data_IF_943331066513
#
_entry.id   IF_943331066513
#
_cell.length_a   1.000
_cell.length_b   1.000
_cell.length_c   1.000
_cell.angle_alpha   90.00
_cell.angle_beta   90.00
_cell.angle_gamma   90.00
#
_symmetry.space_group_name_H-M   'P 1'
#
loop_
_entity.id
_entity.type
_entity.pdbx_description
1 polymer ?
#
# COMPACT_ATOMS: atom_id res chain seq x y z
N UNK A 1 14.01 -2.51 13.04
CA UNK A 1 12.93 -1.65 13.30
C UNK A 1 13.81 -0.23 13.50
N UNK A 2 14.65 -0.47 14.86
CA UNK A 2 15.83 0.67 14.90
C UNK A 2 16.47 1.08 13.52
N UNK A 3 16.93 0.22 12.92
CA UNK A 3 17.59 0.73 11.22
C UNK A 3 16.70 1.48 10.42
N UNK A 4 15.87 1.31 10.65
CA UNK A 4 14.59 2.15 10.06
C UNK A 4 14.37 3.34 10.62
N UNK A 5 14.26 3.58 11.57
CA UNK A 5 13.60 4.73 12.17
C UNK A 5 15.00 5.88 12.35
N UNK A 6 16.79 5.33 12.13
CA UNK A 6 17.81 5.95 12.54
C UNK A 6 17.44 6.46 10.41
N UNK A 7 17.60 5.79 9.96
CA UNK A 7 17.50 5.68 7.96
C UNK A 7 16.51 7.20 8.16
N UNK A 8 15.18 7.29 9.11
CA UNK A 8 14.55 8.71 8.60
C UNK A 8 15.37 9.52 9.51
N UNK A 9 15.76 9.61 11.09
CA UNK A 9 16.19 10.96 11.80
C UNK A 9 17.47 11.26 10.28
N UNK A 10 18.30 10.25 9.93
CA UNK A 10 18.91 10.56 9.04
C UNK A 10 18.79 11.31 8.00
N UNK A 11 17.64 11.03 7.06
CA UNK A 11 17.08 11.91 6.54
C UNK A 11 16.57 13.29 6.59
N UNK A 12 15.49 13.57 7.50
CA UNK A 12 15.62 14.52 8.56
C UNK A 12 16.47 15.28 8.66
N UNK A 13 17.79 15.24 9.24
CA UNK A 13 18.79 15.79 9.31
C UNK A 13 19.59 16.26 8.29
N UNK A 14 19.42 15.11 7.11
CA UNK A 14 20.11 15.55 6.00
C UNK A 14 19.31 16.95 5.10
N UNK A 15 17.56 16.89 5.16
CA UNK A 15 17.07 18.18 5.01
C UNK A 15 17.03 19.19 6.26
N UNK A 16 17.34 18.81 6.45
CA UNK A 16 17.67 20.26 8.11
C UNK A 16 19.02 21.08 7.30
N UNK A 17 20.19 20.54 7.48
CA UNK A 17 21.25 20.75 7.16
C UNK A 17 20.91 21.66 5.64
N UNK A 18 20.31 21.08 4.37
CA UNK A 18 19.93 21.87 3.55
C UNK A 18 19.48 22.89 3.78
N UNK A 19 18.45 23.42 4.13
CA UNK A 19 17.80 23.98 5.23
C UNK A 19 18.13 25.37 5.24
N UNK A 20 18.96 24.97 6.26
CA UNK A 20 20.36 25.38 7.20
C UNK A 20 21.71 26.53 5.89
N UNK A 21 21.72 25.84 4.78
CA UNK A 21 22.68 26.53 3.94
C UNK A 21 22.26 27.79 3.23
N UNK A 22 20.22 27.84 3.03
CA UNK A 22 20.25 29.13 2.68
C UNK A 22 19.48 30.02 3.32
N UNK A 23 19.13 29.43 4.67
CA UNK A 23 18.17 29.91 5.66
C UNK A 23 18.69 29.76 7.17
N UNK A 24 19.80 30.72 7.57
CA UNK A 24 20.83 29.94 8.70
C UNK A 24 19.89 30.20 9.91
N UNK A 25 18.53 30.80 10.05
CA UNK A 25 17.42 30.87 10.99
C UNK A 25 16.50 29.85 11.24
N UNK A 26 16.90 28.84 9.87
CA UNK A 26 15.96 27.57 10.11
C UNK A 26 15.73 26.95 11.33
N UNK A 27 14.48 26.33 11.65
CA UNK A 27 13.94 25.59 12.96
C UNK A 27 13.52 24.09 12.37
N UNK A 28 13.82 23.07 13.24
CA UNK A 28 13.79 21.80 13.48
C UNK A 28 12.57 21.41 14.40
N UNK A 29 11.26 20.94 14.06
CA UNK A 29 10.31 20.58 15.28
C UNK A 29 9.79 19.27 15.43
N UNK A 30 10.00 18.75 15.96
CA UNK A 30 9.52 16.70 16.02
C UNK A 30 8.59 16.61 16.85
N UNK A 31 7.52 15.70 16.42
CA UNK A 31 5.88 15.28 16.74
C UNK A 31 5.26 16.50 17.46
N UNK A 32 5.21 17.91 16.44
CA UNK A 32 4.60 19.09 16.30
C UNK A 32 3.24 18.74 16.19
N UNK A 33 2.42 19.04 17.22
CA UNK A 33 0.93 19.35 17.13
C UNK A 33 0.78 20.55 16.03
N UNK A 34 -0.32 20.35 14.95
CA UNK A 34 -0.46 21.05 13.84
C UNK A 34 -2.13 21.43 14.00
N UNK A 35 -2.43 22.59 14.32
CA UNK A 35 -3.89 23.13 14.06
C UNK A 35 -4.67 23.23 12.88
N UNK A 36 -5.40 22.88 12.81
CA UNK A 36 -6.26 23.35 11.22
C UNK A 36 -7.56 23.33 11.13
N UNK A 37 -7.93 23.98 12.69
CA UNK A 37 -9.35 23.36 13.24
C UNK A 37 -10.33 24.76 12.84
N UNK A 38 -9.73 25.86 12.37
CA UNK A 38 -10.11 27.10 11.51
C UNK A 38 -11.10 26.85 10.28
N UNK A 39 -10.51 25.41 9.52
CA UNK A 39 -10.95 24.95 7.95
C UNK A 39 -11.62 23.32 8.72
N UNK A 40 -11.28 22.62 9.48
CA UNK A 40 -11.88 21.44 9.54
C UNK A 40 -12.23 21.34 11.16
N UNK A 41 -13.83 21.34 11.30
CA UNK A 41 -14.19 21.48 12.92
C UNK A 41 -13.13 20.73 13.75
N UNK A 42 -12.72 20.87 14.87
CA UNK A 42 -11.96 20.11 15.39
C UNK A 42 -10.37 19.46 15.30
N UNK A 43 -10.48 19.75 13.96
CA UNK A 43 -9.03 19.53 13.14
C UNK A 43 -7.90 19.36 13.83
N UNK A 44 -7.30 18.77 13.92
CA UNK A 44 -5.64 18.46 14.49
C UNK A 44 -4.87 17.40 14.03
N UNK A 45 -3.32 17.23 14.27
CA UNK A 45 -2.57 16.31 13.80
C UNK A 45 -1.15 16.66 14.28
N UNK A 46 -0.92 15.29 14.93
CA UNK A 46 0.91 15.49 15.16
C UNK A 46 1.75 15.13 14.23
N UNK A 47 2.38 16.12 12.95
CA UNK A 47 3.81 16.24 12.37
C UNK A 47 4.27 15.60 12.90
N UNK A 48 4.83 14.46 12.42
CA UNK A 48 6.58 13.61 12.68
C UNK A 48 7.72 14.92 12.37
N UNK A 49 7.93 15.27 11.55
CA UNK A 49 8.81 16.62 11.59
C UNK A 49 8.37 17.55 10.66
N UNK A 50 8.56 18.27 11.32
CA UNK A 50 8.20 19.95 10.53
C UNK A 50 9.33 21.05 10.52
N UNK A 51 10.09 21.33 9.53
CA UNK A 51 11.19 21.71 9.35
C UNK A 51 11.09 23.24 8.54
N UNK A 52 11.17 24.53 9.35
CA UNK A 52 10.45 25.59 9.33
C UNK A 52 11.40 26.77 8.86
N UNK A 53 11.21 27.67 7.86
CA UNK A 53 12.90 28.61 7.29
C UNK A 53 11.47 29.58 6.38
N UNK A 54 12.44 30.86 6.00
CA UNK A 54 11.99 31.43 5.01
C UNK A 54 12.03 30.83 3.62
N UNK A 55 10.80 31.65 2.86
CA UNK A 55 10.37 30.52 1.57
C UNK A 55 9.88 29.53 1.54
N UNK A 56 10.49 28.31 2.11
CA UNK A 56 10.52 26.81 2.38
C UNK A 56 9.58 26.91 3.73
N UNK A 57 8.72 25.55 4.04
CA UNK A 57 7.76 25.07 4.83
C UNK A 57 7.55 23.17 4.98
N UNK A 58 8.73 22.44 5.32
CA UNK A 58 9.12 21.30 4.79
C UNK A 58 8.47 20.30 6.31
N UNK A 59 7.37 19.61 5.49
CA UNK A 59 6.93 18.10 6.18
C UNK A 59 7.32 17.05 5.84
N UNK A 60 7.76 16.30 7.02
CA UNK A 60 8.35 14.63 6.55
C UNK A 60 7.78 13.97 7.10
N UNK A 61 6.52 13.00 7.00
CA UNK A 61 5.96 12.17 7.61
C UNK A 61 6.25 10.46 7.39
N UNK A 62 6.51 9.82 8.18
CA UNK A 62 6.85 8.58 8.78
C UNK A 62 5.46 7.53 8.38
N UNK A 63 6.05 6.61 7.69
CA UNK A 63 5.29 5.62 7.32
C UNK A 63 5.95 4.32 7.01
N UNK A 64 5.31 3.26 8.16
CA UNK A 64 5.87 2.28 8.63
C UNK A 64 4.81 0.76 7.91
N UNK A 65 3.72 1.14 7.10
CA UNK A 65 3.15 0.11 6.35
C UNK A 65 4.20 -0.77 5.15
N UNK A 66 3.85 -1.38 4.86
CA UNK A 66 4.32 -2.54 3.78
C UNK A 66 3.32 -3.12 2.59
N UNK A 67 2.58 -2.74 2.99
CA UNK A 67 1.13 -3.40 2.29
C UNK A 67 0.81 -2.25 0.83
N UNK A 68 0.75 -1.16 1.09
CA UNK A 68 0.23 0.12 0.52
C UNK A 68 1.32 1.29 0.80
N UNK A 69 1.54 1.45 -0.82
CA UNK A 69 2.46 2.61 -1.24
C UNK A 69 1.93 3.94 -0.77
N UNK A 70 2.39 4.98 -0.33
CA UNK A 70 1.91 6.19 0.09
C UNK A 70 2.48 7.09 -0.88
N UNK A 71 1.93 8.37 -1.50
CA UNK A 71 2.46 9.22 -2.33
C UNK A 71 2.28 10.52 -1.72
N UNK A 72 3.61 11.61 -2.13
CA UNK A 72 3.03 12.65 -1.18
C UNK A 72 2.26 13.54 -2.10
N UNK A 73 2.77 13.04 -3.24
CA UNK A 73 1.63 14.50 -3.93
C UNK A 73 0.08 14.24 -4.00
N UNK A 74 -0.99 15.19 -4.40
CA UNK A 74 -1.80 15.72 -3.77
C UNK A 74 -2.21 14.56 -2.56
N UNK A 75 -1.52 14.28 -1.65
CA UNK A 75 -2.31 13.67 -0.31
C UNK A 75 -2.78 14.90 0.74
N UNK A 76 -4.20 14.34 1.15
CA UNK A 76 -4.81 15.22 1.85
C UNK A 76 -4.57 15.43 3.24
N UNK A 77 -3.45 14.32 3.56
CA UNK A 77 -2.98 14.23 5.20
C UNK A 77 -2.25 15.45 5.17
N UNK A 78 -0.83 14.77 4.33
CA UNK A 78 0.00 16.21 4.27
C UNK A 78 -0.49 17.62 3.94
N UNK A 79 -1.30 17.44 2.83
CA UNK A 79 -2.20 19.12 2.85
C UNK A 79 -2.42 19.30 4.05
N UNK A 80 -3.57 18.78 5.18
CA UNK A 80 -4.10 18.87 6.46
C UNK A 80 -2.60 20.10 7.21
N UNK A 81 -1.69 19.11 7.15
CA UNK A 81 -0.22 19.13 8.17
C UNK A 81 0.27 20.77 7.75
N UNK A 82 0.74 20.65 6.21
CA UNK A 82 0.86 21.61 5.97
C UNK A 82 0.41 22.96 6.03
N UNK A 83 -1.66 23.07 6.64
CA UNK A 83 -2.08 23.92 6.27
C UNK A 83 -1.88 24.63 8.45
N UNK A 84 -2.14 23.29 8.85
CA UNK A 84 -1.62 23.65 10.17
C UNK A 84 -0.20 24.79 10.44
N UNK A 85 0.52 23.51 9.74
CA UNK A 85 2.02 24.15 9.79
C UNK A 85 1.89 25.93 9.45
N UNK A 86 1.15 25.78 8.43
CA UNK A 86 1.61 27.58 7.53
C UNK A 86 0.38 28.53 8.62
N UNK A 87 -0.75 27.90 9.27
CA UNK A 87 -1.90 28.84 10.82
C UNK A 87 -0.42 29.33 11.76
N UNK A 88 0.41 28.19 12.14
CA UNK A 88 1.38 28.24 13.41
C UNK A 88 2.58 29.13 12.93
N UNK A 89 3.29 28.96 11.83
CA UNK A 89 4.33 29.40 11.24
C UNK A 89 4.16 30.41 10.32
N UNK A 90 3.21 30.65 9.13
CA UNK A 90 3.43 31.38 8.04
C UNK A 90 3.27 33.27 8.15
N UNK A 91 3.01 33.26 9.73
CA UNK A 91 2.79 34.57 10.25
C UNK A 91 4.29 35.39 10.36
N UNK A 92 5.09 34.48 10.97
CA UNK A 92 6.37 34.45 11.66
C UNK A 92 7.51 34.70 10.48
N UNK A 93 7.42 33.50 9.42
CA UNK A 93 8.38 32.97 8.01
C UNK A 93 7.34 33.63 6.94
N UNK A 94 8.51 34.76 5.94
CA UNK A 94 7.78 34.47 4.49
C UNK A 94 7.82 33.18 3.67
N UNK A 95 6.60 32.30 4.14
CA UNK A 95 6.15 31.35 3.41
C UNK A 95 5.64 31.32 2.05
N UNK A 96 6.26 31.34 0.88
CA UNK A 96 5.26 31.02 -0.29
C UNK A 96 5.84 29.73 -1.31
N UNK A 97 6.36 28.47 -0.51
CA UNK A 97 6.13 27.09 -1.15
C UNK A 97 6.18 26.21 0.04
N UNK A 98 5.39 25.18 0.22
CA UNK A 98 5.52 23.82 1.36
C UNK A 98 5.67 22.65 0.05
N UNK A 99 6.94 21.89 0.65
CA UNK A 99 7.20 20.71 0.79
C UNK A 99 6.47 20.02 1.84
N UNK A 100 6.23 18.26 0.95
CA UNK A 100 5.67 17.57 1.95
C UNK A 100 6.46 16.21 1.15
N UNK A 101 7.06 15.32 2.58
CA UNK A 101 7.81 14.54 2.38
C UNK A 101 7.02 12.81 2.68
N UNK A 102 6.49 12.06 2.21
CA UNK A 102 6.40 10.69 2.73
C UNK A 102 7.62 9.95 2.67
N UNK A 103 7.94 9.69 3.94
CA UNK A 103 9.45 8.84 4.07
C UNK A 103 8.80 7.35 4.50
N UNK A 104 8.77 6.03 3.64
CA UNK A 104 8.47 4.88 3.72
C UNK A 104 9.21 3.87 3.54
N UNK A 105 10.26 3.22 4.59
CA UNK A 105 11.60 2.99 4.73
C UNK A 105 11.54 1.38 4.36
N UNK A 106 10.14 0.29 4.50
CA UNK A 106 10.05 -0.69 4.35
C UNK A 106 9.53 -1.36 3.34
N UNK A 107 9.83 0.01 2.14
CA UNK A 107 9.36 -0.19 0.71
C UNK A 107 9.97 0.16 -0.08
N UNK A 108 11.31 0.84 0.38
CA UNK A 108 12.14 2.08 -0.35
C UNK A 108 11.62 3.42 -0.90
N UNK A 109 10.67 3.95 -0.34
CA UNK A 109 10.09 4.96 -0.99
C UNK A 109 10.13 5.79 -0.20
N UNK A 110 10.52 6.75 -0.78
CA UNK A 110 10.50 8.62 -0.48
C UNK A 110 9.87 9.36 -1.42
N UNK A 111 8.33 9.76 -1.30
CA UNK A 111 7.71 10.36 -1.93
C UNK A 111 7.81 12.25 -1.67
N UNK A 112 8.14 12.92 -2.58
CA UNK A 112 8.41 14.05 -2.02
C UNK A 112 7.43 15.19 -3.39
N UNK A 113 6.65 16.18 -2.43
CA UNK A 113 6.17 16.87 -3.51
C UNK A 113 5.70 18.81 -3.00
N UNK A 114 5.91 19.44 -3.72
CA UNK A 114 6.34 20.98 -3.40
C UNK A 114 4.93 21.41 -4.34
N UNK A 115 4.23 22.22 -3.32
CA UNK A 115 3.04 23.05 -3.56
C UNK A 115 3.28 24.59 -3.22
N UNK A 116 2.49 25.73 -4.12
CA UNK A 116 2.35 26.90 -3.70
C UNK A 116 1.57 26.90 -2.39
N UNK A 117 1.93 27.95 -1.71
CA UNK A 117 1.36 28.48 -0.47
C UNK A 117 0.01 28.62 -0.31
N UNK A 118 0.34 29.40 -1.54
CA UNK A 118 -1.30 30.38 -1.93
C UNK A 118 -2.07 29.75 -2.44
N UNK A 119 -1.60 28.67 -3.04
CA UNK A 119 -2.51 27.58 -3.79
C UNK A 119 -3.38 26.69 -2.77
N UNK A 120 -2.60 25.98 -1.77
CA UNK A 120 -2.57 25.00 -0.80
C UNK A 120 -3.96 25.72 0.14
N UNK A 121 -3.84 27.22 0.03
CA UNK A 121 -4.57 27.79 1.07
C UNK A 121 -6.12 28.15 0.26
N UNK A 122 -5.80 28.41 -1.15
CA UNK A 122 -6.85 28.58 -1.89
C UNK A 122 -7.91 27.27 -1.72
N UNK A 123 -7.06 25.76 -2.07
CA UNK A 123 -7.86 24.53 -1.92
C UNK A 123 -8.29 24.71 -0.23
N UNK A 124 -8.11 24.93 0.65
CA UNK A 124 -7.77 24.80 2.10
C UNK A 124 -9.57 25.94 2.08
N UNK A 125 -9.32 26.90 1.10
CA UNK A 125 -10.93 27.68 2.38
C UNK A 125 -11.51 27.46 1.04
N UNK A 126 -12.16 26.98 -0.55
CA UNK A 126 -12.94 26.62 -1.36
C UNK A 126 -13.62 25.06 -1.63
N UNK A 127 -12.52 24.04 -1.23
CA UNK A 127 -12.94 22.73 -1.10
C UNK A 127 -13.21 21.72 -0.13
N UNK A 128 -11.85 22.44 0.78
CA UNK A 128 -11.14 21.32 2.25
C UNK A 128 -12.97 22.08 3.41
N UNK A 129 -12.83 23.55 3.17
CA UNK A 129 -13.61 23.53 4.32
C UNK A 129 -15.45 23.21 4.33
N UNK A 130 -15.56 23.70 3.33
CA UNK A 130 -17.10 23.05 2.89
C UNK A 130 -17.18 21.19 3.01
N UNK A 131 -16.47 20.01 2.44
CA UNK A 131 -16.48 18.99 2.81
C UNK A 131 -16.30 18.28 4.31
N UNK A 132 -15.74 19.13 4.88
CA UNK A 132 -15.49 19.11 5.95
C UNK A 132 -16.67 19.66 6.91
N UNK A 133 -17.22 20.41 6.86
CA UNK A 133 -18.57 21.13 7.60
C UNK A 133 -19.83 19.98 6.73
N UNK A 134 -19.94 19.86 5.86
CA UNK A 134 -20.56 18.78 5.52
C UNK A 134 -20.42 17.18 6.57
N UNK A 135 -19.40 16.62 6.16
CA UNK A 135 -18.93 15.67 6.82
C UNK A 135 -18.81 16.04 8.58
N UNK A 136 -18.99 16.60 9.01
CA UNK A 136 -19.24 16.94 10.68
C UNK A 136 -20.29 17.15 10.90
N UNK A 137 -21.01 17.48 9.83
CA UNK A 137 -22.51 17.48 10.10
C UNK A 137 -23.49 16.14 10.20
N UNK A 138 -22.78 15.20 9.45
CA UNK A 138 -23.19 13.67 9.22
C UNK A 138 -23.62 13.71 7.92
N UNK A 139 -23.95 15.00 6.87
CA UNK A 139 -24.40 15.53 5.71
C UNK A 139 -23.38 15.17 4.04
N UNK A 140 -21.94 14.34 4.60
CA UNK A 140 -21.51 14.01 3.96
C UNK A 140 -22.06 12.75 3.31
N UNK A 141 -21.64 12.38 1.88
CA UNK A 141 -22.22 11.53 0.92
C UNK A 141 -20.70 10.49 0.85
N UNK A 142 -20.93 9.24 0.89
CA UNK A 142 -20.47 7.83 0.97
C UNK A 142 -19.70 8.09 -0.10
N UNK A 143 -18.95 7.96 -0.69
CA UNK A 143 -18.08 7.51 -1.86
C UNK A 143 -17.38 6.52 -1.92
N UNK A 144 -17.25 5.07 -2.73
CA UNK A 144 -16.16 4.40 -2.84
C UNK A 144 -14.82 4.74 -3.60
N UNK A 145 -13.96 4.56 -2.28
CA UNK A 145 -12.97 4.50 -3.06
C UNK A 145 -11.69 2.97 -2.99
N UNK A 146 -10.44 3.44 -3.04
CA UNK A 146 -9.64 2.40 -2.73
C UNK A 146 -9.27 2.16 -0.90
N UNK A 147 -9.66 3.61 -0.36
CA UNK A 147 -9.33 3.86 1.65
C UNK A 147 -10.47 2.70 2.09
N UNK A 148 -11.42 2.18 1.28
CA UNK A 148 -12.85 1.67 1.34
C UNK A 148 -12.32 0.10 2.23
N UNK A 149 -11.13 -0.26 1.45
CA UNK A 149 -10.80 -1.71 1.89
C UNK A 149 -10.47 -1.88 3.73
N UNK A 150 -9.69 -0.52 4.06
CA UNK A 150 -9.93 -0.32 5.31
C UNK A 150 -10.66 -0.67 6.04
N UNK A 151 -11.99 -0.41 5.57
CA UNK A 151 -13.45 -0.05 6.47
C UNK A 151 -13.85 -1.55 7.02
N UNK A 152 -13.86 -1.42 8.30
CA UNK A 152 -14.82 -2.93 9.31
C UNK A 152 -16.18 -2.73 8.77
N UNK A 153 -16.75 -1.88 7.36
CA UNK A 153 -17.92 -2.40 6.85
C UNK A 153 -18.00 -2.36 5.23
N UNK A 154 -16.56 -2.79 5.08
CA UNK A 154 -16.05 -3.03 3.66
C UNK A 154 -16.98 -4.03 2.82
N UNK A 155 -16.92 -4.97 3.14
CA UNK A 155 -17.78 -5.94 2.98
C UNK A 155 -19.27 -5.92 2.51
N UNK A 156 -19.98 -5.23 3.29
CA UNK A 156 -21.48 -4.85 3.21
C UNK A 156 -21.29 -3.55 2.88
N UNK A 157 -20.53 -3.01 2.58
CA UNK A 157 -20.68 -1.03 2.29
C UNK A 157 -21.63 -1.18 1.09
N UNK A 158 -23.05 -0.08 1.06
CA UNK A 158 -23.70 0.02 -0.10
C UNK A 158 -23.13 0.65 -1.29
N UNK A 159 -22.08 1.44 -0.90
CA UNK A 159 -21.66 2.42 -2.04
C UNK A 159 -20.66 1.72 -2.95
N UNK A 160 -20.10 0.74 -2.35
CA UNK A 160 -19.37 -0.15 -2.87
C UNK A 160 -20.39 -0.90 -3.77
N UNK A 161 -21.10 -1.64 -3.74
CA UNK A 161 -22.05 -2.54 -4.59
C UNK A 161 -22.30 -2.03 -5.55
N UNK A 162 -23.13 -0.57 -5.01
CA UNK A 162 -23.76 0.39 -6.35
C UNK A 162 -22.48 1.29 -7.51
N UNK A 163 -21.10 0.63 -7.31
CA UNK A 163 -20.02 1.28 -7.46
C UNK A 163 -19.67 0.20 -8.91
N UNK A 164 -20.00 -1.39 -8.10
CA UNK A 164 -19.72 -2.40 -9.27
C UNK A 164 -20.68 -2.40 -9.78
N UNK A 165 -22.01 -2.24 -9.35
CA UNK A 165 -23.56 -2.63 -10.01
C UNK A 165 -23.30 -1.59 -11.23
N UNK A 166 -22.69 -0.57 -11.77
CA UNK A 166 -22.66 -0.03 -12.75
C UNK A 166 -22.35 -0.48 -14.31
N UNK A 167 -21.32 -1.70 -13.73
CA UNK A 167 -20.80 -3.14 -14.38
C UNK A 167 -21.94 -3.44 -15.35
N UNK A 168 -22.87 -3.81 -14.64
CA UNK A 168 -24.34 -5.01 -15.21
C UNK A 168 -24.75 -4.22 -16.81
N UNK A 169 -24.43 -3.15 -17.03
CA UNK A 169 -24.87 -2.78 -18.03
C UNK A 169 -23.87 -3.34 -19.22
N UNK A 170 -22.88 -4.01 -19.01
CA UNK A 170 -21.89 -4.81 -19.69
C UNK A 170 -21.97 -5.92 -19.33
N UNK A 171 -23.35 -6.56 -19.07
CA UNK A 171 -24.01 -8.07 -19.25
C UNK A 171 -24.39 -7.87 -20.64
N UNK A 172 -23.07 -8.72 -21.10
CA UNK A 172 -22.90 -8.87 -22.88
C UNK A 172 -24.53 -9.32 -23.42
N UNK A 173 -24.91 -9.29 -24.49
CA UNK A 173 -25.71 -9.72 -25.42
C UNK A 173 -24.46 -9.60 -26.54
N UNK A 174 -24.13 -10.88 -26.97
CA UNK A 174 -23.02 -11.37 -27.60
C UNK A 174 -21.71 -11.05 -27.31
N UNK A 175 -21.10 -12.15 -26.97
CA UNK A 175 -19.99 -11.99 -26.82
C UNK A 175 -18.77 -10.94 -27.70
N UNK A 176 -19.13 -11.01 -28.94
CA UNK A 176 -18.32 -9.78 -29.77
C UNK A 176 -18.31 -8.86 -29.80
N UNK A 177 -18.87 -7.78 -29.32
CA UNK A 177 -18.95 -6.37 -29.19
C UNK A 177 -18.26 -5.42 -28.46
N UNK A 178 -17.75 -5.75 -27.31
CA UNK A 178 -16.92 -4.74 -26.30
C UNK A 178 -15.89 -4.01 -26.91
N UNK A 179 -16.17 -2.63 -27.23
CA UNK A 179 -15.06 -2.03 -27.34
C UNK A 179 -14.06 -1.69 -26.63
N UNK A 180 -12.71 -1.35 -26.92
CA UNK A 180 -11.41 -1.16 -25.81
C UNK A 180 -11.63 -0.73 -24.48
N UNK A 181 -12.71 0.68 -24.73
CA UNK A 181 -12.92 1.69 -23.83
C UNK A 181 -13.80 0.59 -22.99
N UNK A 182 -14.57 0.24 -23.30
CA UNK A 182 -15.64 -0.73 -21.83
C UNK A 182 -14.76 -2.33 -21.76
N UNK A 183 -13.45 -2.20 -22.48
CA UNK A 183 -12.59 -3.42 -22.05
C UNK A 183 -12.09 -3.06 -20.76
N UNK A 184 -11.19 -1.70 -20.78
CA UNK A 184 -10.73 -0.64 -20.06
C UNK A 184 -11.25 -0.46 -19.04
N UNK A 185 -12.55 -0.06 -18.63
CA UNK A 185 -13.30 0.37 -17.63
C UNK A 185 -13.76 -1.27 -16.66
N UNK A 186 -13.89 -2.41 -17.40
CA UNK A 186 -14.42 -3.46 -16.63
C UNK A 186 -12.34 -3.67 -15.75
N UNK A 187 -11.74 -3.77 -16.55
CA UNK A 187 -9.78 -3.71 -15.99
C UNK A 187 -9.98 -3.05 -14.90
N UNK A 188 -10.19 -1.64 -14.52
CA UNK A 188 -10.46 -1.08 -13.81
C UNK A 188 -11.25 -1.69 -12.39
N UNK A 189 -11.96 -2.18 -12.59
CA UNK A 189 -12.74 -2.64 -11.37
C UNK A 189 -12.89 -4.40 -11.12
N UNK A 190 -11.93 -4.93 -11.51
CA UNK A 190 -11.95 -6.52 -11.92
C UNK A 190 -11.12 -7.46 -10.58
N UNK A 191 -10.00 -6.35 -9.85
CA UNK A 191 -8.83 -6.78 -9.20
C UNK A 191 -10.06 -6.52 -7.87
N UNK A 192 -10.57 -5.62 -7.51
CA UNK A 192 -11.51 -4.70 -6.39
C UNK A 192 -12.48 -5.71 -6.45
N UNK A 193 -13.10 -6.25 -7.33
CA UNK A 193 -14.48 -7.29 -7.16
C UNK A 193 -14.09 -8.67 -6.86
N UNK A 194 -12.83 -9.28 -7.38
CA UNK A 194 -12.11 -10.63 -6.90
C UNK A 194 -12.17 -10.29 -5.49
N UNK A 195 -11.44 -9.31 -4.79
CA UNK A 195 -11.09 -8.83 -3.77
C UNK A 195 -12.30 -8.86 -2.82
N UNK A 196 -13.45 -8.31 -3.31
CA UNK A 196 -14.80 -8.47 -2.65
C UNK A 196 -15.25 -9.71 -2.23
N UNK A 197 -15.68 -10.10 -3.41
CA UNK A 197 -15.97 -11.39 -3.59
C UNK A 197 -15.79 -12.56 -2.22
N UNK A 198 -14.08 -12.29 -2.07
CA UNK A 198 -13.54 -12.98 -1.08
C UNK A 198 -13.64 -12.32 0.64
N UNK A 199 -13.89 -11.15 0.55
CA UNK A 199 -14.47 -10.54 1.60
C UNK A 199 -15.39 -10.70 2.20
N UNK A 200 -16.35 -10.98 1.37
CA UNK A 200 -17.90 -11.28 1.79
C UNK A 200 -17.87 -13.12 2.04
N UNK A 201 -17.19 -13.59 1.31
CA UNK A 201 -17.36 -14.96 1.99
C UNK A 201 -16.40 -15.12 3.04
N UNK A 202 -15.55 -14.40 3.66
CA UNK A 202 -15.10 -14.41 4.83
C UNK A 202 -16.20 -13.90 5.71
N UNK A 203 -16.65 -12.65 5.80
CA UNK A 203 -17.69 -11.65 6.66
C UNK A 203 -19.13 -13.06 6.40
N UNK A 204 -18.94 -13.63 5.87
CA UNK A 204 -20.81 -14.89 6.08
C UNK A 204 -20.27 -15.94 6.49
N UNK A 205 -19.01 -16.46 6.32
CA UNK A 205 -18.15 -17.34 7.16
C UNK A 205 -17.87 -17.08 9.14
N UNK A 206 -17.41 -15.91 9.15
CA UNK A 206 -17.12 -14.94 10.36
C UNK A 206 -18.70 -15.34 11.21
N UNK A 207 -19.46 -14.43 10.86
CA UNK A 207 -20.61 -14.45 11.25
C UNK A 207 -21.97 -15.64 11.89
N UNK A 208 -20.95 -17.07 10.74
CA UNK A 208 -21.86 -18.27 10.60
C UNK A 208 -21.07 -18.93 11.74
N UNK A 209 -19.85 -18.93 12.28
CA UNK A 209 -19.05 -19.63 12.91
C UNK A 209 -19.04 -19.13 14.25
N UNK A 210 -19.07 -17.72 14.44
CA UNK A 210 -18.63 -16.91 15.64
C UNK A 210 -20.00 -16.20 16.35
N UNK A 211 -20.76 -16.03 15.26
CA UNK A 211 -22.40 -16.12 16.04
C UNK A 211 -23.29 -16.42 15.59
N UNK A 212 -23.40 -17.87 15.32
CA UNK A 212 -24.27 -19.05 14.99
C UNK A 212 -25.09 -18.39 13.85
N UNK A 213 -24.69 -17.45 13.04
CA UNK A 213 -25.68 -16.63 12.00
C UNK A 213 -25.63 -18.09 10.78
N UNK A 214 -27.22 -18.16 10.10
CA UNK A 214 -27.33 -18.93 9.26
C UNK A 214 -27.85 -18.43 7.91
N UNK A 215 -26.86 -18.64 6.94
CA UNK A 215 -27.27 -18.32 5.62
C UNK A 215 -28.35 -19.00 4.48
N UNK A 216 -29.38 -19.12 4.10
CA UNK A 216 -29.75 -19.65 3.36
C UNK A 216 -29.38 -20.06 2.01
N UNK A 217 -29.56 -21.89 1.69
CA UNK A 217 -28.71 -22.34 0.78
C UNK A 217 -27.25 -22.92 1.63
N UNK A 218 -26.89 -22.30 2.59
CA UNK A 218 -25.18 -22.55 2.81
C UNK A 218 -25.22 -23.35 4.26
N UNK A 219 -23.97 -24.14 4.70
CA UNK A 219 -23.98 -24.85 5.55
C UNK A 219 -22.42 -24.57 5.84
N UNK A 220 -22.03 -24.54 7.56
CA UNK A 220 -20.98 -25.00 8.33
C UNK A 220 -20.56 -26.24 8.17
N UNK A 221 -19.24 -26.57 7.38
CA UNK A 221 -18.61 -28.07 7.19
C UNK A 221 -16.89 -27.66 8.20
N UNK A 222 -16.80 -28.94 8.49
CA UNK A 222 -15.16 -29.08 8.75
C UNK A 222 -14.66 -28.84 7.59
N UNK A 223 -13.51 -27.97 7.74
CA UNK A 223 -12.50 -28.00 6.43
C UNK A 223 -11.90 -29.29 6.22
N UNK A 224 -11.33 -29.38 4.63
CA UNK A 224 -10.44 -30.52 4.65
C UNK A 224 -9.31 -30.88 5.91
N UNK A 225 -9.43 -31.72 6.33
CA UNK A 225 -8.21 -32.65 7.11
C UNK A 225 -7.06 -33.27 6.05
N UNK A 226 -5.86 -32.27 6.56
CA UNK A 226 -4.80 -33.25 6.01
C UNK A 226 -3.85 -33.80 6.48
N UNK A 227 -4.06 -35.16 6.04
CA UNK A 227 -3.32 -36.15 6.83
C UNK A 227 -1.58 -35.80 7.23
N UNK A 228 -1.44 -35.51 8.09
CA UNK A 228 0.09 -36.17 8.56
C UNK A 228 0.32 -37.45 9.60
N UNK A 229 1.79 -37.66 9.60
CA UNK A 229 2.27 -38.48 10.66
C UNK A 229 2.43 -37.95 11.68
N UNK A 230 1.73 -38.98 12.90
CA UNK A 230 1.71 -38.79 14.38
C UNK A 230 3.38 -39.09 14.85
N UNK A 231 3.74 -39.73 14.67
CA UNK A 231 5.30 -39.62 14.82
C UNK A 231 6.12 -40.03 13.28
N UNK A 232 7.47 -39.59 12.98
CA UNK A 232 7.96 -39.94 11.60
C UNK A 232 8.57 -40.89 11.92
N UNK A 233 9.57 -41.12 13.22
CA UNK A 233 10.57 -41.98 13.39
C UNK A 233 9.67 -43.37 13.63
N UNK A 234 8.44 -43.44 14.23
CA UNK A 234 7.63 -44.97 14.35
C UNK A 234 7.26 -45.36 13.08
N UNK A 235 6.53 -44.27 11.96
CA UNK A 235 6.90 -44.16 10.84
C UNK A 235 7.86 -44.80 9.85
N UNK A 236 8.81 -44.26 10.11
CA UNK A 236 10.33 -44.21 9.13
C UNK A 236 10.85 -45.81 9.59
N UNK A 237 10.03 -46.41 11.18
CA UNK A 237 10.63 -47.48 11.70
C UNK A 237 10.07 -48.73 11.01
N UNK A 238 8.38 -48.80 11.07
CA UNK A 238 7.80 -49.35 10.54
C UNK A 238 8.08 -49.53 8.49
N UNK A 239 8.60 -48.68 7.72
CA UNK A 239 8.78 -48.62 6.84
C UNK A 239 9.96 -49.54 6.32
N UNK A 240 11.34 -49.04 7.41
CA UNK A 240 12.46 -50.13 7.27
C UNK A 240 11.75 -51.25 7.79
N UNK A 241 10.90 -51.92 8.63
CA UNK A 241 10.94 -53.18 8.93
C UNK A 241 10.21 -53.97 7.69
N UNK A 242 9.63 -53.51 7.23
CA UNK A 242 8.65 -53.30 5.98
C UNK A 242 9.12 -54.00 4.83
N UNK A 243 10.63 -53.11 4.76
CA UNK A 243 11.83 -52.82 3.77
C UNK A 243 11.16 -51.97 2.40
N UNK A 244 10.72 -51.03 3.11
CA UNK A 244 10.95 -49.33 2.40
C UNK A 244 11.81 -48.74 2.92
N UNK A 245 12.70 -48.62 1.84
CA UNK A 245 13.79 -47.26 2.10
C UNK A 245 13.62 -46.49 1.18
N UNK A 246 14.35 -45.63 1.61
CA UNK A 246 14.64 -43.82 0.95
C UNK A 246 13.19 -43.09 1.32
N UNK A 247 12.80 -43.53 2.41
CA UNK A 247 11.61 -42.43 3.12
C UNK A 247 11.41 -40.97 3.37
N UNK A 248 12.52 -40.59 2.78
CA UNK A 248 12.98 -38.84 3.18
C UNK A 248 13.35 -38.03 2.36
N UNK A 249 12.78 -36.71 1.98
CA UNK A 249 12.72 -36.14 0.79
C UNK A 249 13.86 -35.35 1.74
N UNK A 250 15.42 -35.35 0.81
CA UNK A 250 16.25 -34.40 0.84
C UNK A 250 15.85 -33.20 0.13
N UNK A 251 15.77 -31.75 0.54
CA UNK A 251 15.36 -30.24 0.18
C UNK A 251 16.45 -29.57 0.34
N UNK A 252 16.72 -29.01 -1.27
CA UNK A 252 17.52 -27.43 -1.12
C UNK A 252 16.92 -26.61 -0.09
N UNK A 253 17.57 -25.95 0.31
CA UNK A 253 17.41 -24.52 1.24
C UNK A 253 16.51 -23.05 0.38
N UNK A 254 15.59 -22.68 0.66
CA UNK A 254 15.26 -21.29 -0.15
C UNK A 254 16.14 -20.73 -0.04
N UNK A 255 16.34 -19.72 -1.36
CA UNK A 255 17.50 -18.91 -1.68
C UNK A 255 17.73 -17.91 -0.20
N UNK A 256 16.45 -17.42 0.62
CA UNK A 256 16.51 -16.42 1.65
C UNK A 256 16.83 -17.18 2.71
N UNK A 257 16.78 -18.26 3.20
CA UNK A 257 17.12 -19.11 4.03
C UNK A 257 18.88 -19.41 4.14
N UNK A 258 18.98 -20.15 2.63
CA UNK A 258 20.33 -20.33 2.65
C UNK A 258 21.23 -18.58 2.64
N UNK A 259 20.74 -18.03 1.94
CA UNK A 259 21.48 -16.68 1.91
C UNK A 259 21.34 -15.99 3.68
N UNK A 260 20.50 -16.13 4.12
CA UNK A 260 20.94 -15.83 6.06
C UNK A 260 21.58 -16.53 6.57
N UNK A 261 22.15 -17.96 6.32
CA UNK A 261 23.17 -18.97 6.80
C UNK A 261 24.16 -18.42 6.17
N UNK A 262 24.38 -18.26 5.46
CA UNK A 262 25.98 -17.90 4.25
C UNK A 262 26.27 -16.70 4.81
N UNK A 263 25.32 -15.42 4.70
CA UNK A 263 25.53 -14.02 5.01
C UNK A 263 25.78 -13.84 3.40
N UNK A 264 24.55 -12.19 3.15
CA UNK A 264 24.87 -11.68 1.51
C UNK A 264 26.14 -11.75 1.08
N UNK A 265 26.62 -11.18 1.27
CA UNK A 265 28.19 -11.38 0.64
C UNK A 265 29.20 -12.60 0.36
N UNK A 266 28.84 -13.72 1.42
CA UNK A 266 29.50 -15.54 1.08
C UNK A 266 28.77 -15.94 -0.06
N UNK A 267 27.06 -15.69 -0.20
CA UNK A 267 26.22 -15.99 -1.01
C UNK A 267 26.54 -15.78 -2.01
N UNK A 268 26.48 -14.54 -2.23
CA UNK A 268 26.61 -13.96 -3.84
C UNK A 268 28.01 -14.32 -4.35
N UNK A 269 28.90 -14.21 -3.29
CA UNK A 269 30.24 -14.88 -3.98
C UNK A 269 30.07 -16.27 -4.46
N UNK A 270 29.68 -17.12 -3.66
CA UNK A 270 29.87 -18.61 -3.96
C UNK A 270 28.67 -19.11 -5.13
N UNK A 271 27.41 -18.69 -4.89
CA UNK A 271 26.31 -19.12 -5.83
C UNK A 271 25.41 -18.02 -6.48
N UNK A 272 26.53 -17.30 -7.43
CA UNK A 272 25.70 -16.02 -7.87
C UNK A 272 25.35 -16.73 -9.41
N UNK A 273 26.60 -17.81 -9.66
CA UNK A 273 26.46 -18.71 -11.06
C UNK A 273 25.39 -19.55 -11.11
N UNK A 274 25.19 -20.07 -10.02
CA UNK A 274 24.07 -20.90 -10.40
C UNK A 274 22.63 -20.55 -9.62
N UNK A 275 22.57 -19.11 -9.70
CA UNK A 275 21.17 -18.65 -9.55
C UNK A 275 20.80 -17.90 -10.97
N UNK A 276 20.02 -18.78 -11.21
CA UNK A 276 18.77 -17.80 -12.70
C UNK A 276 17.58 -16.98 -11.97
N UNK A 277 17.62 -15.97 -12.34
CA UNK A 277 17.24 -14.57 -11.91
C UNK A 277 15.86 -14.50 -13.45
N UNK A 278 15.18 -15.50 -13.77
CA UNK A 278 13.85 -15.41 -14.90
C UNK A 278 13.26 -14.26 -14.99
N UNK A 279 13.13 -13.47 -16.49
CA UNK A 279 12.55 -12.57 -16.37
C UNK A 279 10.69 -12.78 -16.02
N UNK A 280 10.08 -12.03 -15.42
CA UNK A 280 9.16 -12.38 -14.75
C UNK A 280 8.33 -12.39 -16.16
N UNK A 281 6.87 -12.79 -16.32
CA UNK A 281 6.04 -13.33 -17.22
C UNK A 281 5.29 -12.30 -17.75
N UNK A 282 5.12 -11.42 -18.72
CA UNK A 282 4.60 -10.10 -18.98
C UNK A 282 2.87 -9.87 -18.39
N UNK A 283 2.90 -8.75 -17.43
CA UNK A 283 1.70 -9.26 -16.84
C UNK A 283 1.16 -7.58 -17.05
N UNK A 284 -0.32 -7.19 -17.87
CA UNK A 284 -0.99 -6.08 -17.65
C UNK A 284 -1.18 -5.62 -16.70
N UNK A 285 -0.61 -4.20 -16.49
CA UNK A 285 -1.30 -3.35 -15.25
C UNK A 285 -1.52 -2.17 -15.98
N UNK A 286 -2.34 -1.24 -14.77
CA UNK A 286 -2.45 -0.45 -15.20
C UNK A 286 -1.06 0.96 -15.36
N UNK A 287 -1.15 2.16 -16.12
CA UNK A 287 -0.49 2.88 -16.81
C UNK A 287 0.60 3.90 -15.42
N UNK A 288 -0.37 3.44 -14.13
CA UNK A 288 -0.01 4.15 -12.43
C UNK A 288 1.45 2.91 -11.84
N UNK A 289 1.20 1.73 -12.44
CA UNK A 289 2.61 0.78 -12.09
C UNK A 289 3.89 1.47 -12.83
N UNK A 290 4.56 1.87 -11.87
CA UNK A 290 5.74 2.51 -11.76
C UNK A 290 7.01 1.46 -12.68
N UNK A 291 6.78 0.41 -13.01
CA UNK A 291 7.47 -0.33 -13.61
C UNK A 291 7.29 -0.14 -15.50
N UNK A 292 8.65 -0.51 -15.77
CA UNK A 292 9.17 0.48 -17.50
C UNK A 292 8.31 -0.80 -17.94
N UNK A 293 7.58 -0.31 -19.18
CA UNK A 293 6.98 -1.18 -20.01
C UNK A 293 7.85 -1.80 -20.89
N UNK A 294 7.59 -2.95 -21.27
CA UNK A 294 8.27 -3.75 -21.92
C UNK A 294 7.92 -3.46 -23.59
N UNK A 295 8.96 -3.00 -24.82
CA UNK A 295 8.82 -2.66 -25.81
C UNK A 295 8.56 -4.08 -26.80
N UNK A 296 7.83 -5.15 -27.36
CA UNK A 296 7.45 -6.17 -27.57
C UNK A 296 9.04 -6.83 -28.32
N UNK A 297 9.48 -8.06 -27.17
CA UNK A 297 10.10 -8.86 -27.70
C UNK A 297 9.71 -9.86 -28.68
N UNK A 298 10.63 -10.52 -29.51
CA UNK A 298 9.79 -11.04 -30.53
C UNK A 298 8.95 -12.69 -30.27
N UNK A 299 8.00 -13.10 -30.81
CA UNK A 299 6.92 -14.27 -30.37
C UNK A 299 8.44 -15.44 -30.48
N UNK A 300 9.05 -15.38 -31.13
CA UNK A 300 10.54 -16.25 -31.54
C UNK A 300 11.86 -16.73 -30.25
N UNK A 301 11.50 -15.57 -29.90
CA UNK A 301 12.45 -15.56 -28.41
C UNK A 301 11.88 -15.85 -27.28
N UNK A 302 10.69 -16.59 -26.74
CA UNK A 302 9.80 -17.21 -25.87
C UNK A 302 9.74 -18.70 -25.95
N UNK A 303 10.18 -19.27 -27.25
CA UNK A 303 10.26 -20.77 -27.84
C UNK A 303 11.52 -21.49 -28.11
N UNK A 304 12.92 -20.82 -26.74
CA UNK A 304 14.11 -21.26 -27.13
C UNK A 304 13.77 -22.86 -25.94
N UNK A 305 13.51 -24.17 -26.61
CA UNK A 305 13.27 -25.55 -25.99
C UNK A 305 14.73 -25.70 -25.36
N UNK A 306 14.73 -25.63 -24.61
CA UNK A 306 15.41 -26.72 -23.57
C UNK A 306 16.23 -27.47 -23.93
N UNK A 307 17.87 -27.85 -23.75
CA UNK A 307 18.48 -28.63 -24.40
C UNK A 307 19.39 -28.80 -23.09
#
# INVERSE_FOLDING_TARGET
MEDLTDDYASYVLEQYHKAKEYAPDATIRVEQKLDFSKYVPEGFGTGDCVIVSDHLLHIIDFKYGKGVRVEAKNNPQMKLYAIGALEMFGNLYNVDEVETTIFQPRMANISTWTINAKELMHWANTELKTKAELAFTGKGTVHYGPWCQFSTCNAVLRARFDYHHKLTRFQLRSPNLLTDSEVTEVLEHIDDLNRWAHEIKDYAADLAINNGKQWPGYKIVEGRSVRHYKDEAAVAKIAEEHGYHDIYQKKLLPITKLEKQVGKKKFTELFSQEIVKPAGKPTLVPNSDQRQSISKSNPQDEFKEEK
#
